data_IF_223952658908
#
_entry.id   IF_223952658908
#
_cell.length_a   1.000
_cell.length_b   1.000
_cell.length_c   1.000
_cell.angle_alpha   90.00
_cell.angle_beta   90.00
_cell.angle_gamma   90.00
#
_symmetry.space_group_name_H-M   'P 1'
#
loop_
_entity.id
_entity.type
_entity.pdbx_description
1 polymer ?
#
# COMPACT_ATOMS: atom_id res chain seq x y z
N UNK A 1 -6.38 -17.86 26.25
CA UNK A 1 -7.64 -17.53 25.28
C UNK A 1 -6.43 -16.33 24.78
N UNK A 2 -6.10 -15.77 23.68
CA UNK A 2 -5.04 -14.40 23.51
C UNK A 2 -5.13 -14.01 22.09
N UNK A 3 -5.87 -15.47 21.16
CA UNK A 3 -6.00 -15.46 19.70
C UNK A 3 -7.05 -14.31 19.06
N UNK A 4 -8.25 -13.91 19.88
CA UNK A 4 -9.25 -13.38 19.36
C UNK A 4 -9.01 -11.93 19.63
N UNK A 5 -8.45 -11.26 20.21
CA UNK A 5 -8.14 -9.93 20.31
C UNK A 5 -7.47 -9.24 19.16
N UNK A 6 -6.46 -9.99 18.68
CA UNK A 6 -5.82 -9.55 17.28
C UNK A 6 -5.83 -9.42 16.05
N UNK A 7 -7.51 -10.56 15.90
CA UNK A 7 -7.98 -10.92 14.85
C UNK A 7 -9.23 -9.86 14.52
N UNK A 8 -10.03 -8.77 15.97
CA UNK A 8 -10.76 -8.09 16.08
C UNK A 8 -10.41 -6.60 15.40
N UNK A 9 -8.87 -6.08 16.08
CA UNK A 9 -8.17 -5.21 15.04
C UNK A 9 -8.03 -4.82 13.96
N UNK A 10 -7.73 -6.00 13.15
CA UNK A 10 -7.42 -6.12 11.73
C UNK A 10 -8.57 -5.92 11.07
N UNK A 11 -9.89 -6.54 11.57
CA UNK A 11 -11.47 -6.70 10.55
C UNK A 11 -12.01 -5.07 10.66
N UNK A 12 -11.53 -4.24 11.39
CA UNK A 12 -11.82 -2.57 11.00
C UNK A 12 -11.45 -1.64 10.49
N UNK A 13 -9.73 -2.21 10.06
CA UNK A 13 -9.23 -1.54 9.10
C UNK A 13 -9.28 -1.85 7.77
N UNK A 14 -9.63 -3.11 7.64
CA UNK A 14 -10.21 -3.82 6.50
C UNK A 14 -11.28 -3.51 5.81
N UNK A 15 -11.94 -3.13 6.48
CA UNK A 15 -13.45 -2.55 6.08
C UNK A 15 -13.34 -0.82 6.05
N UNK A 16 -12.47 -0.21 6.16
CA UNK A 16 -11.87 1.36 6.26
C UNK A 16 -11.13 1.44 5.01
N UNK A 17 -10.61 0.02 4.43
CA UNK A 17 -9.52 0.39 3.48
C UNK A 17 -9.63 -0.17 2.02
N UNK A 18 -10.86 -0.53 2.63
CA UNK A 18 -11.43 -1.79 1.21
C UNK A 18 -13.49 -2.38 1.23
N UNK A 19 -13.57 -2.16 0.20
CA UNK A 19 -14.66 -2.88 0.16
C UNK A 19 -14.44 -4.25 0.02
N UNK A 20 -15.11 -5.22 0.18
CA UNK A 20 -14.85 -6.17 0.94
C UNK A 20 -14.40 -7.05 -0.18
N UNK A 21 -14.66 -6.93 -1.30
CA UNK A 21 -14.12 -7.96 -2.69
C UNK A 21 -12.59 -7.75 -2.41
N UNK A 22 -12.12 -6.46 -2.71
CA UNK A 22 -10.61 -6.33 -2.32
C UNK A 22 -9.93 -6.88 -1.56
N UNK A 23 -10.44 -6.97 -0.60
CA UNK A 23 -9.76 -7.56 1.12
C UNK A 23 -8.91 -8.98 0.51
N UNK A 24 -9.88 -9.85 -0.18
CA UNK A 24 -9.34 -10.90 -0.59
C UNK A 24 -7.75 -11.06 -1.20
N UNK A 25 -7.86 -9.96 -2.32
CA UNK A 25 -7.20 -9.45 -3.68
C UNK A 25 -5.65 -9.18 -2.69
N UNK A 26 -6.23 -7.75 -1.49
CA UNK A 26 -5.12 -7.29 -0.70
C UNK A 26 -4.30 -8.76 0.26
N UNK A 27 -4.97 -9.64 0.93
CA UNK A 27 -4.10 -10.73 1.33
C UNK A 27 -3.70 -11.62 0.78
N UNK A 28 -4.07 -12.18 -0.73
CA UNK A 28 -2.75 -12.61 -1.81
C UNK A 28 -1.95 -11.64 -1.66
N UNK A 29 -1.70 -10.94 -2.27
CA UNK A 29 -0.87 -9.74 -2.24
C UNK A 29 0.05 -9.52 -1.36
N UNK A 30 -0.30 -9.67 0.01
CA UNK A 30 1.06 -9.64 1.02
C UNK A 30 1.25 -10.35 1.31
N UNK A 31 0.75 -11.84 0.92
CA UNK A 31 1.26 -13.21 0.89
C UNK A 31 2.52 -13.46 -0.24
N UNK A 32 2.22 -12.71 -1.30
CA UNK A 32 3.14 -12.79 -2.40
C UNK A 32 4.63 -11.60 -2.28
N UNK A 33 4.00 -10.36 -1.98
CA UNK A 33 4.83 -8.83 -1.71
C UNK A 33 4.93 -8.57 -0.40
N UNK A 34 4.83 -8.90 0.78
CA UNK A 34 4.65 -8.61 1.92
C UNK A 34 6.20 -8.27 2.66
N UNK A 35 7.19 -9.67 1.87
CA UNK A 35 8.09 -9.79 2.32
C UNK A 35 9.09 -8.98 1.30
N UNK A 36 9.08 -7.79 0.68
CA UNK A 36 9.84 -7.10 -0.44
C UNK A 36 10.61 -6.21 0.53
N UNK A 37 11.65 -5.71 -0.12
CA UNK A 37 12.61 -4.49 0.94
C UNK A 37 12.09 -3.47 0.52
N UNK A 38 11.57 -2.35 1.75
CA UNK A 38 11.22 -0.84 1.48
C UNK A 38 12.00 0.27 0.36
N UNK A 39 13.13 -0.15 -0.08
CA UNK A 39 13.33 0.53 -1.26
C UNK A 39 12.47 -0.17 -2.67
N UNK A 40 12.48 -1.24 -2.42
CA UNK A 40 12.05 -1.93 -3.90
C UNK A 40 10.57 -1.70 -3.60
N UNK A 41 9.63 -1.69 -2.91
CA UNK A 41 8.21 -1.09 -2.81
C UNK A 41 8.08 0.22 -3.37
N UNK A 42 8.91 1.12 -2.32
CA UNK A 42 8.96 2.84 -3.31
C UNK A 42 9.33 3.19 -4.27
N UNK A 43 10.19 1.72 -5.52
CA UNK A 43 10.09 2.29 -6.35
C UNK A 43 9.17 1.29 -7.11
N UNK A 44 8.33 0.85 -6.89
CA UNK A 44 7.44 0.09 -7.32
C UNK A 44 6.27 1.07 -7.61
N UNK A 45 5.95 1.85 -6.43
CA UNK A 45 5.27 3.04 -6.39
C UNK A 45 5.11 3.88 -6.86
N UNK A 46 6.85 4.25 -7.42
CA UNK A 46 6.87 5.51 -8.70
C UNK A 46 6.78 4.56 -9.86
N UNK A 47 7.12 3.60 -10.13
CA UNK A 47 6.75 2.82 -11.59
C UNK A 47 5.70 2.82 -12.02
N UNK A 48 4.37 2.59 -10.85
CA UNK A 48 3.07 2.14 -11.60
C UNK A 48 2.41 3.65 -11.07
N UNK A 49 2.69 4.57 -10.37
CA UNK A 49 2.65 6.16 -10.42
C UNK A 49 2.33 6.18 -11.60
N UNK A 50 3.51 6.28 -12.70
CA UNK A 50 3.88 6.57 -13.90
C UNK A 50 2.69 6.26 -15.36
N UNK A 51 2.22 5.22 -14.58
CA UNK A 51 0.79 4.17 -15.79
C UNK A 51 -0.57 4.82 -15.01
N UNK A 52 -0.78 4.96 -14.09
CA UNK A 52 -2.59 5.54 -13.62
C UNK A 52 -2.41 7.24 -13.72
N UNK A 53 -3.71 7.40 -14.23
CA UNK A 53 -4.39 9.22 -14.36
C UNK A 53 -3.89 9.96 -12.81
N UNK A 54 -3.72 11.45 -13.39
CA UNK A 54 -3.64 12.23 -12.72
C UNK A 54 -4.89 12.03 -11.28
N UNK A 55 -6.07 12.25 -11.92
CA UNK A 55 -7.26 12.10 -11.07
C UNK A 55 -6.69 10.91 -9.69
N UNK A 56 -6.83 9.80 -10.80
CA UNK A 56 -6.56 8.28 -9.16
C UNK A 56 -5.15 8.72 -8.53
N UNK A 57 -4.28 9.52 -8.79
CA UNK A 57 -3.37 10.02 -7.83
C UNK A 57 -3.18 10.89 -6.79
N UNK A 58 -4.84 11.70 -7.69
CA UNK A 58 -5.04 12.90 -6.44
C UNK A 58 -6.32 12.23 -5.81
N UNK A 59 -6.70 11.34 -5.78
CA UNK A 59 -7.73 10.19 -5.12
C UNK A 59 -7.33 9.72 -4.43
N UNK A 60 -6.01 8.51 -4.36
CA UNK A 60 -5.40 8.49 -3.52
C UNK A 60 -4.06 8.96 -2.90
N UNK A 61 -3.86 9.96 -3.13
CA UNK A 61 -3.23 11.20 -1.74
C UNK A 61 -4.60 11.78 -1.03
N UNK A 62 -5.90 12.11 -1.31
CA UNK A 62 -6.71 12.64 -0.38
C UNK A 62 -7.27 10.77 0.64
N UNK A 63 -6.98 10.03 0.14
CA UNK A 63 -7.40 8.75 0.97
C UNK A 63 -6.27 8.91 1.90
N UNK A 64 -4.91 9.23 1.38
CA UNK A 64 -3.95 8.99 2.25
C UNK A 64 -3.90 10.49 3.83
N UNK A 65 -4.12 11.49 3.04
CA UNK A 65 -4.79 12.38 3.66
C UNK A 65 -5.80 11.75 4.94
N UNK A 66 -7.18 11.44 4.52
CA UNK A 66 -7.83 11.08 5.63
C UNK A 66 -7.33 9.85 6.47
N UNK A 67 -6.55 8.89 5.86
CA UNK A 67 -6.05 8.16 6.48
C UNK A 67 -4.95 8.91 8.10
N UNK A 68 -4.40 9.60 7.56
CA UNK A 68 -3.82 10.46 8.72
C UNK A 68 -4.17 11.59 9.36
N UNK A 69 -5.36 11.91 9.36
CA UNK A 69 -6.54 12.16 10.79
C UNK A 69 -6.90 10.86 11.45
N UNK A 70 -6.69 9.29 11.40
CA UNK A 70 -7.40 8.69 11.86
C UNK A 70 -6.46 8.23 13.37
N UNK A 71 -7.04 8.90 14.65
CA UNK A 71 -6.45 9.01 15.91
C UNK A 71 -6.55 7.73 16.24
N UNK A 72 -5.61 6.69 16.73
CA UNK A 72 -6.11 5.30 17.33
C UNK A 72 -5.86 4.27 16.30
N UNK A 73 -5.68 4.74 14.95
CA UNK A 73 -5.45 3.69 13.77
C UNK A 73 -4.14 3.78 13.33
N UNK A 74 -3.75 5.05 13.39
CA UNK A 74 -2.49 5.73 12.84
C UNK A 74 -1.40 5.96 14.04
N UNK A 75 -0.11 5.27 14.16
CA UNK A 75 1.07 5.43 14.56
C UNK A 75 1.79 6.62 14.46
N UNK A 76 2.49 7.35 14.97
CA UNK A 76 3.96 7.75 14.86
C UNK A 76 4.87 7.59 14.07
N UNK A 77 4.45 6.20 13.63
CA UNK A 77 5.73 5.33 12.75
C UNK A 77 4.77 5.35 10.92
N UNK A 78 3.28 5.08 11.29
CA UNK A 78 2.49 4.89 9.96
C UNK A 78 2.39 6.01 9.61
N UNK A 79 2.09 7.50 10.48
CA UNK A 79 2.15 9.00 10.08
C UNK A 79 3.69 9.09 9.22
N UNK A 80 4.99 8.19 9.11
CA UNK A 80 5.96 8.64 9.12
C UNK A 80 6.07 8.43 7.68
N UNK A 81 5.87 7.24 7.51
CA UNK A 81 5.37 6.13 6.22
C UNK A 81 4.56 6.70 5.54
N UNK A 82 3.35 7.30 6.07
CA UNK A 82 2.50 8.02 4.59
C UNK A 82 2.92 9.09 4.18
N UNK A 83 3.70 10.21 5.62
CA UNK A 83 4.20 11.09 4.43
C UNK A 83 5.29 10.67 3.32
N UNK A 84 6.29 9.83 4.00
CA UNK A 84 7.27 9.33 2.68
C UNK A 84 6.45 9.06 1.64
N UNK A 85 5.55 7.89 1.68
CA UNK A 85 4.77 7.52 0.19
C UNK A 85 3.96 9.13 -0.72
N UNK A 86 3.18 9.55 0.38
CA UNK A 86 2.78 10.69 -0.28
C UNK A 86 4.13 11.26 -1.21
N UNK A 87 5.48 12.03 -1.04
CA UNK A 87 5.96 12.53 -1.35
C UNK A 87 6.46 12.20 -2.64
N UNK A 88 6.10 10.46 -2.27
CA UNK A 88 6.38 9.28 -3.77
C UNK A 88 5.18 9.91 -5.09
N UNK A 89 4.18 10.33 -4.37
CA UNK A 89 2.97 10.42 -5.11
C UNK A 89 2.96 11.93 -5.64
N UNK A 90 3.32 12.45 -5.18
CA UNK A 90 3.42 13.79 -5.55
C UNK A 90 4.53 14.40 -6.20
N UNK A 91 5.98 13.81 -6.57
CA UNK A 91 7.24 14.18 -7.10
C UNK A 91 6.67 13.81 -8.29
N UNK A 92 7.15 14.91 -8.99
CA UNK A 92 7.39 14.44 -10.79
C UNK A 92 9.10 14.06 -10.52
N UNK A 93 9.10 12.35 -10.53
CA UNK A 93 10.09 11.65 -10.28
C UNK A 93 10.16 11.23 -12.14
N UNK A 94 11.36 11.79 -12.84
CA UNK A 94 11.54 11.15 -13.95
C UNK A 94 11.93 9.59 -14.14
N UNK A 95 10.83 9.25 -15.03
CA UNK A 95 10.94 7.31 -15.56
C UNK A 95 12.34 6.93 -15.46
N UNK A 96 12.96 6.56 -14.55
CA UNK A 96 14.10 5.40 -15.55
C UNK A 96 13.53 4.63 -15.16
N UNK A 97 14.45 3.96 -16.48
CA UNK A 97 14.18 2.29 -16.66
C UNK A 97 14.34 1.31 -16.04
N UNK A 98 13.65 -0.06 -15.92
CA UNK A 98 13.33 -0.98 -15.74
C UNK A 98 13.99 -1.63 -14.32
N UNK A 99 12.96 -2.51 -14.06
CA UNK A 99 12.98 -3.92 -13.71
C UNK A 99 11.64 -4.76 -13.38
N UNK A 100 11.13 -5.25 -14.40
CA UNK A 100 10.44 -6.98 -13.89
C UNK A 100 9.18 -7.30 -12.95
N UNK A 101 8.71 -6.21 -12.08
CA UNK A 101 7.86 -6.62 -11.57
C UNK A 101 6.31 -6.11 -12.32
N UNK A 102 6.58 -5.20 -12.62
CA UNK A 102 5.08 -4.10 -13.46
C UNK A 102 4.60 -4.99 -14.35
N UNK A 103 4.98 -5.97 -14.85
CA UNK A 103 4.31 -6.73 -15.83
C UNK A 103 4.15 -7.88 -15.29
N UNK A 104 4.28 -9.23 -14.36
CA UNK A 104 3.36 -10.13 -14.06
C UNK A 104 3.07 -9.19 -13.44
N UNK A 105 2.30 -8.71 -12.67
CA UNK A 105 1.67 -8.05 -11.24
C UNK A 105 0.66 -6.96 -12.23
N UNK A 106 1.06 -6.51 -13.23
CA UNK A 106 0.02 -5.89 -13.92
C UNK A 106 -1.75 -6.91 -14.20
N UNK A 107 -0.91 -8.17 -15.10
CA UNK A 107 -1.56 -8.94 -15.49
C UNK A 107 -3.18 -9.79 -14.48
N UNK A 108 -2.68 -9.77 -13.42
CA UNK A 108 -3.15 -10.18 -12.55
C UNK A 108 -3.86 -8.90 -11.68
N UNK A 109 -4.50 -7.85 -12.11
CA UNK A 109 -5.26 -6.90 -11.48
C UNK A 109 -5.85 -6.37 -12.84
N UNK A 110 -7.80 -7.01 -12.14
CA UNK A 110 -8.27 -7.16 -13.22
C UNK A 110 -9.01 -5.45 -13.37
N UNK A 111 -8.51 -4.40 -12.60
CA UNK A 111 -9.18 -3.44 -12.13
C UNK A 111 -7.94 -2.28 -12.54
N UNK A 112 -6.58 -3.26 -13.00
CA UNK A 112 -5.43 -1.84 -13.55
C UNK A 112 -4.45 -1.58 -13.00
N UNK A 113 -3.44 -0.50 -12.94
CA UNK A 113 -2.28 0.00 -12.32
C UNK A 113 -3.01 0.60 -10.98
N UNK A 114 -4.24 1.24 -10.96
CA UNK A 114 -4.57 1.97 -9.67
C UNK A 114 -4.97 1.18 -8.64
N UNK A 115 -5.64 -0.19 -8.86
CA UNK A 115 -5.46 -0.74 -7.55
C UNK A 115 -4.00 -1.39 -6.79
N UNK A 116 -3.06 -2.20 -8.18
CA UNK A 116 -1.50 -2.15 -7.52
C UNK A 116 -1.23 -0.84 -6.65
N UNK A 117 -1.13 0.28 -7.53
CA UNK A 117 -0.09 1.20 -6.64
C UNK A 117 -1.09 1.64 -4.89
N UNK A 118 -2.37 1.35 -5.10
CA UNK A 118 -3.36 1.59 -3.77
C UNK A 118 -2.74 0.24 -2.95
N UNK A 119 -2.10 -0.94 -3.54
CA UNK A 119 -2.34 -2.22 -2.60
C UNK A 119 -0.43 -1.74 -2.08
N UNK A 120 0.16 -1.25 -2.67
CA UNK A 120 1.81 -1.04 -2.92
C UNK A 120 1.66 -0.01 -1.87
N UNK A 121 0.76 0.93 -1.68
CA UNK A 121 0.53 2.42 -1.03
C UNK A 121 0.40 1.89 0.58
N UNK A 122 -0.64 0.96 0.92
CA UNK A 122 -0.66 0.22 1.75
C UNK A 122 0.15 -0.74 2.74
N UNK A 123 0.56 -1.58 1.50
CA UNK A 123 1.68 -2.24 2.11
C UNK A 123 3.10 -1.48 2.62
N UNK A 124 3.67 -0.24 1.94
CA UNK A 124 4.62 0.40 2.79
C UNK A 124 3.90 1.20 3.77
N UNK A 125 3.27 1.32 3.91
CA UNK A 125 2.15 2.21 5.66
C UNK A 125 2.54 1.06 6.70
N UNK A 126 1.63 -0.19 6.18
CA UNK A 126 1.37 -0.62 6.91
C UNK A 126 1.99 -2.26 7.58
N UNK A 127 3.59 -2.16 6.34
CA UNK A 127 4.43 -3.24 6.93
C UNK A 127 4.89 -3.62 8.03
N UNK A 128 5.03 -5.18 8.60
CA UNK A 128 5.45 -5.52 9.44
C UNK A 128 6.75 -5.33 9.31
N UNK A 129 7.32 -4.96 10.65
CA UNK A 129 8.92 -5.31 11.03
C UNK A 129 9.08 -6.53 10.89
N UNK A 130 10.45 -6.60 9.78
CA UNK A 130 11.01 -7.83 9.59
C UNK A 130 11.86 -8.02 11.06
N UNK A 131 11.18 -9.16 12.23
CA UNK A 131 11.79 -9.07 13.20
C UNK A 131 10.41 -9.34 14.83
N UNK A 132 9.50 -10.32 14.39
CA UNK A 132 8.85 -10.63 15.40
C UNK A 132 8.41 -12.25 15.08
N UNK A 133 9.48 -12.84 14.59
CA UNK A 133 9.63 -14.54 14.39
C UNK A 133 10.81 -14.74 15.86
N UNK A 134 10.70 -14.46 17.22
CA UNK A 134 11.34 -15.43 18.21
C UNK A 134 10.45 -16.41 18.94
#
# INVERSE_FOLDING_TARGET
MEAVSKKISNYNLDMIMFPSEELGQFDEFMTQYGELSEPYVYREIAEVKSKVSKEVLQQHIKNLDALYQMDGFVTDSHRQRIHIVRSILTEDIPSENNLHLSKDVEGQFLYGSSLLLWFLTLLAIWRRPYGWGY
#
